data_IF_123666700817
#
_entry.id   IF_123666700817
#
_cell.length_a   1.000
_cell.length_b   1.000
_cell.length_c   1.000
_cell.angle_alpha   90.00
_cell.angle_beta   90.00
_cell.angle_gamma   90.00
#
_symmetry.space_group_name_H-M   'P 1'
#
loop_
_entity.id
_entity.type
_entity.pdbx_description
1 polymer ?
#
# COMPACT_ATOMS: atom_id res chain seq x y z
N UNK A 1 -0.20 -10.94 19.66
CA UNK A 1 -0.80 -9.73 19.57
C UNK A 1 -0.02 -8.59 19.33
N UNK A 2 1.48 -8.80 20.38
CA UNK A 2 2.42 -8.19 20.00
C UNK A 2 3.45 -7.71 18.96
N UNK A 3 3.40 -8.76 17.98
CA UNK A 3 4.01 -9.02 16.79
C UNK A 3 3.87 -7.82 15.74
N UNK A 4 2.51 -7.99 15.68
CA UNK A 4 2.02 -7.42 14.30
C UNK A 4 2.01 -5.97 14.45
N UNK A 5 1.68 -5.12 16.21
CA UNK A 5 1.83 -4.02 15.81
C UNK A 5 3.44 -3.19 16.12
N UNK A 6 4.20 -4.19 15.94
CA UNK A 6 5.76 -3.57 15.88
C UNK A 6 5.87 -3.71 14.15
N UNK A 7 5.52 -4.66 13.20
CA UNK A 7 5.93 -4.68 12.20
C UNK A 7 5.27 -3.59 11.46
N UNK A 8 4.30 -3.25 11.93
CA UNK A 8 3.17 -2.06 11.35
C UNK A 8 3.82 -0.73 11.85
N UNK A 9 4.43 -0.46 13.04
CA UNK A 9 4.95 0.31 13.52
C UNK A 9 6.62 1.07 12.96
N UNK A 10 6.91 -0.34 12.55
CA UNK A 10 8.62 -0.23 11.88
C UNK A 10 8.12 0.36 10.28
N UNK A 11 7.23 0.09 9.80
CA UNK A 11 6.81 0.07 8.02
C UNK A 11 6.07 1.57 8.75
N UNK A 12 5.58 1.97 9.80
CA UNK A 12 4.71 3.51 9.50
C UNK A 12 6.30 4.85 9.62
N UNK A 13 6.72 4.18 10.53
CA UNK A 13 8.18 5.05 10.85
C UNK A 13 9.10 5.11 9.75
N UNK A 14 9.16 3.75 8.89
CA UNK A 14 9.96 3.94 7.03
C UNK A 14 9.43 5.00 6.64
N UNK A 15 8.15 4.70 6.41
CA UNK A 15 7.29 5.52 5.50
C UNK A 15 6.82 6.87 5.90
N UNK A 16 6.99 7.20 7.21
CA UNK A 16 6.62 8.81 7.83
C UNK A 16 7.14 9.84 6.53
N UNK A 17 6.59 10.89 6.81
CA UNK A 17 7.17 12.10 6.34
C UNK A 17 8.65 12.19 7.16
N UNK A 18 9.38 13.03 6.44
CA UNK A 18 10.70 12.99 7.15
C UNK A 18 10.55 14.18 7.83
N UNK A 19 9.86 14.39 8.56
CA UNK A 19 9.65 15.61 9.28
C UNK A 19 10.21 14.78 11.38
N UNK A 20 10.70 13.61 11.11
CA UNK A 20 11.62 13.31 12.52
C UNK A 20 13.06 13.09 12.18
N UNK A 21 13.20 13.51 10.84
CA UNK A 21 14.91 14.03 11.13
C UNK A 21 15.12 16.14 10.91
N UNK A 22 16.07 16.32 11.89
CA UNK A 22 15.77 17.28 12.31
C UNK A 22 16.58 18.33 10.78
N UNK A 23 15.23 18.67 10.22
CA UNK A 23 16.21 19.71 9.28
C UNK A 23 15.60 21.19 9.04
N UNK A 24 15.70 21.98 9.38
CA UNK A 24 15.28 23.40 9.42
C UNK A 24 14.37 23.50 8.62
N UNK A 25 12.83 23.90 8.42
CA UNK A 25 11.90 23.70 7.55
C UNK A 25 12.16 25.07 6.24
N UNK A 26 11.97 24.47 5.22
CA UNK A 26 11.85 25.38 4.43
C UNK A 26 10.16 26.05 4.36
N UNK A 27 9.90 27.10 4.82
CA UNK A 27 8.62 27.28 5.09
C UNK A 27 7.20 26.85 3.50
N UNK A 28 8.08 26.89 2.46
CA UNK A 28 7.40 27.05 0.89
C UNK A 28 7.29 25.00 0.86
N UNK A 29 7.50 24.49 1.25
CA UNK A 29 7.70 23.27 1.14
C UNK A 29 6.93 22.09 1.92
N UNK A 30 5.69 22.18 1.58
CA UNK A 30 4.90 20.71 3.15
C UNK A 30 5.55 19.85 2.81
N UNK A 31 5.75 18.73 3.62
CA UNK A 31 6.02 17.33 3.75
C UNK A 31 5.62 16.97 1.94
N UNK A 32 6.19 16.35 1.69
CA UNK A 32 6.00 15.80 0.22
C UNK A 32 4.87 14.95 0.52
N UNK A 33 3.61 14.89 0.59
CA UNK A 33 2.69 13.71 0.40
C UNK A 33 2.92 12.54 -0.15
N UNK A 34 3.01 11.07 0.27
CA UNK A 34 2.95 10.18 -0.56
C UNK A 34 1.37 9.63 -1.08
N UNK A 35 1.51 9.41 -1.97
CA UNK A 35 0.30 8.25 -2.45
C UNK A 35 0.57 6.86 -2.64
N UNK A 36 -0.37 6.03 -1.80
CA UNK A 36 -0.09 4.59 -1.55
C UNK A 36 -1.23 3.85 -2.36
N UNK A 37 -0.76 3.20 -3.25
CA UNK A 37 -1.52 2.15 -3.57
C UNK A 37 -1.59 0.75 -3.00
N UNK A 38 -2.46 -0.07 -2.27
CA UNK A 38 -3.33 -1.10 -1.52
C UNK A 38 -3.43 -2.14 -2.82
N UNK A 39 -3.07 -3.14 -2.81
CA UNK A 39 -3.89 -3.69 -3.70
C UNK A 39 -4.15 -5.19 -2.86
N UNK A 40 -5.25 -6.15 -3.31
CA UNK A 40 -5.56 -7.52 -2.79
C UNK A 40 -4.67 -7.97 -1.48
N UNK A 41 -5.23 -7.15 -0.20
CA UNK A 41 -4.77 -7.89 1.30
C UNK A 41 -5.05 -9.34 1.72
N UNK A 42 -4.04 -9.54 2.79
CA UNK A 42 -4.90 -10.81 3.62
C UNK A 42 -6.27 -10.82 4.39
N UNK A 43 -7.25 -11.27 4.13
CA UNK A 43 -8.02 -11.46 5.45
C UNK A 43 -8.15 -11.55 6.47
N UNK A 44 -7.80 -10.33 6.88
CA UNK A 44 -7.45 -9.79 8.22
C UNK A 44 -7.44 -7.97 8.60
N UNK A 45 -7.73 -7.69 9.33
CA UNK A 45 -7.78 -6.23 9.97
C UNK A 45 -6.07 -5.75 9.56
N UNK A 46 -4.93 -6.52 9.16
CA UNK A 46 -3.80 -5.58 8.88
C UNK A 46 -3.53 -5.12 7.78
N UNK A 47 -3.90 -4.88 7.30
CA UNK A 47 -4.07 -3.52 5.92
C UNK A 47 -5.30 -2.43 6.06
N UNK A 48 -5.96 -2.82 7.12
CA UNK A 48 -7.32 -1.53 7.34
C UNK A 48 -6.36 -0.94 8.42
N UNK A 49 -6.18 -1.21 9.29
CA UNK A 49 -4.83 -0.90 10.33
C UNK A 49 -4.00 0.22 10.15
N UNK A 50 -3.10 -0.51 8.93
CA UNK A 50 -1.80 0.43 8.18
C UNK A 50 -2.35 0.97 7.59
N UNK A 51 -3.43 0.98 6.50
CA UNK A 51 -3.76 2.28 6.08
C UNK A 51 -4.66 3.59 6.43
N UNK A 52 -5.89 2.96 7.93
CA UNK A 52 -5.97 4.38 8.36
C UNK A 52 -4.70 4.65 9.17
N UNK A 53 -3.38 4.45 9.61
CA UNK A 53 -2.27 4.90 10.41
C UNK A 53 -1.84 5.60 9.49
N UNK A 54 -1.23 5.24 7.86
CA UNK A 54 -0.85 5.98 7.20
C UNK A 54 -1.96 7.13 6.65
N UNK A 55 -3.18 7.27 7.24
CA UNK A 55 -3.78 8.52 6.55
C UNK A 55 -3.79 9.20 7.73
N UNK A 56 -3.74 8.51 8.91
CA UNK A 56 -3.75 9.54 9.87
C UNK A 56 -2.14 10.51 9.87
N UNK A 57 -1.28 9.56 9.42
CA UNK A 57 -0.21 10.44 8.96
C UNK A 57 -0.13 11.33 7.91
N UNK A 58 -1.53 11.89 7.64
CA UNK A 58 -1.16 12.95 6.51
C UNK A 58 -1.04 12.05 4.95
N UNK A 59 -0.94 10.95 4.50
CA UNK A 59 -0.33 10.27 4.02
C UNK A 59 -2.02 10.15 2.84
N UNK A 60 -1.64 10.22 1.36
CA UNK A 60 -2.81 9.66 0.42
C UNK A 60 -2.99 8.31 0.26
N UNK A 61 -3.68 7.74 0.45
CA UNK A 61 -4.18 5.87 0.54
C UNK A 61 -5.68 5.74 -0.39
N UNK A 62 -5.58 4.68 -1.32
CA UNK A 62 -6.08 4.22 -2.09
C UNK A 62 -5.86 2.58 -2.23
N UNK A 63 -7.51 1.69 -1.97
CA UNK A 63 -7.74 0.39 -2.26
C UNK A 63 -7.83 -0.19 -3.77
N UNK A 64 -7.43 -0.87 -4.00
CA UNK A 64 -7.97 -1.92 -5.78
C UNK A 64 -8.18 -3.10 -4.43
N UNK A 65 -9.99 -3.60 -4.74
CA UNK A 65 -10.31 -4.40 -4.27
C UNK A 65 -10.81 -5.48 -5.55
N UNK A 66 -10.57 -6.77 -5.28
CA UNK A 66 -11.11 -7.68 -7.02
C UNK A 66 -12.18 -8.33 -6.83
N UNK A 67 -12.36 -8.56 -4.97
CA UNK A 67 -13.58 -9.32 -4.80
C UNK A 67 -14.17 -9.19 -4.07
N UNK A 68 -15.44 -9.41 -3.35
CA UNK A 68 -16.44 -9.13 -2.08
C UNK A 68 -15.34 -9.08 -1.24
N UNK A 69 -14.93 -10.05 -0.77
CA UNK A 69 -14.19 -10.61 0.76
C UNK A 69 -13.05 -9.44 0.33
N UNK A 70 -12.52 -8.85 -0.06
CA UNK A 70 -11.50 -7.97 -0.16
C UNK A 70 -11.82 -6.58 0.06
N UNK A 71 -12.98 -6.04 -0.18
CA UNK A 71 -14.29 -5.04 0.41
C UNK A 71 -14.22 -4.94 2.07
N UNK A 72 -14.82 -6.01 2.73
CA UNK A 72 -14.73 -6.29 4.01
C UNK A 72 -13.75 -6.10 5.03
N UNK A 73 -12.42 -6.55 4.13
CA UNK A 73 -11.68 -5.61 5.13
C UNK A 73 -10.41 -4.69 4.63
N UNK A 74 -11.20 -4.07 3.61
CA UNK A 74 -10.37 -2.61 3.47
C UNK A 74 -12.10 -1.72 3.56
N UNK A 75 -11.11 -1.07 4.69
CA UNK A 75 -12.19 0.16 4.94
C UNK A 75 -11.82 1.26 4.47
N UNK A 76 -12.52 2.33 3.41
CA UNK A 76 -11.82 3.72 3.08
C UNK A 76 -12.26 3.87 1.40
N UNK A 77 -11.31 4.34 1.01
CA UNK A 77 -11.68 5.03 -0.51
C UNK A 77 -11.17 3.73 -1.23
N UNK A 78 -11.91 3.42 -2.10
CA UNK A 78 -12.28 1.57 -2.66
C UNK A 78 -12.33 1.97 -4.23
N UNK A 79 -11.57 1.49 -4.89
CA UNK A 79 -11.88 1.10 -6.27
C UNK A 79 -12.09 -0.41 -6.85
N UNK A 80 -13.29 -0.75 -6.85
CA UNK A 80 -13.51 -2.18 -7.49
C UNK A 80 -13.09 -2.75 -8.59
N UNK A 81 -11.77 -3.42 -8.86
CA UNK A 81 -10.91 -3.88 -9.82
C UNK A 81 -12.21 -5.05 -10.59
N UNK A 82 -12.74 -4.78 -12.09
CA UNK A 82 -13.59 -5.53 -12.61
C UNK A 82 -13.23 -5.89 -14.28
N UNK A 83 -11.63 -5.26 -14.28
CA UNK A 83 -10.94 -5.90 -15.10
C UNK A 83 -10.35 -7.24 -15.47
N UNK A 84 -10.52 -7.60 -16.38
CA UNK A 84 -10.06 -8.84 -16.75
C UNK A 84 -8.75 -9.56 -17.06
N UNK A 85 -7.99 -10.72 -16.62
CA UNK A 85 -6.76 -10.45 -16.81
C UNK A 85 -5.89 -9.90 -18.03
N UNK A 86 -6.37 -9.22 -19.58
CA UNK A 86 -5.78 -9.17 -20.24
C UNK A 86 -5.86 -7.39 -20.00
N UNK A 87 -6.25 -7.06 -19.33
CA UNK A 87 -6.69 -5.34 -19.40
C UNK A 87 -6.27 -4.67 -18.18
N UNK A 88 -5.53 -5.70 -17.07
CA UNK A 88 -4.76 -5.13 -15.82
C UNK A 88 -4.11 -4.19 -15.67
N UNK A 89 -3.11 -4.39 -17.10
CA UNK A 89 -2.19 -3.46 -17.17
C UNK A 89 -2.12 -2.31 -17.45
N UNK A 90 -3.52 -1.97 -18.63
CA UNK A 90 -4.05 -0.49 -18.65
C UNK A 90 -4.97 -0.26 -17.30
N UNK A 91 -5.77 -1.08 -16.34
CA UNK A 91 -6.02 -0.57 -15.81
C UNK A 91 -5.15 0.02 -14.50
N UNK A 92 -3.91 -0.55 -13.99
CA UNK A 92 -2.87 -0.28 -13.23
C UNK A 92 -2.23 1.19 -14.05
N UNK A 93 -2.13 1.55 -15.52
CA UNK A 93 -1.43 2.36 -15.80
C UNK A 93 -2.37 3.88 -15.75
N UNK A 94 -3.46 3.64 -15.70
CA UNK A 94 -4.51 4.67 -15.39
C UNK A 94 -4.44 4.73 -13.79
N UNK A 95 -4.42 3.96 -13.18
CA UNK A 95 -4.43 4.46 -11.49
C UNK A 95 -3.60 5.08 -11.36
N UNK A 96 -2.26 4.45 -11.70
CA UNK A 96 -0.72 5.06 -11.17
C UNK A 96 -0.66 6.63 -11.71
N UNK A 97 -1.19 6.97 -13.11
CA UNK A 97 -0.90 8.33 -13.36
C UNK A 97 -2.10 9.15 -12.79
N UNK A 98 -3.23 8.81 -12.94
CA UNK A 98 -4.48 9.44 -12.20
C UNK A 98 -4.16 9.89 -10.57
N UNK A 99 -3.71 8.82 -9.79
CA UNK A 99 -3.36 9.50 -8.24
C UNK A 99 -2.32 9.48 -7.63
N UNK A 100 -1.05 10.04 -8.83
CA UNK A 100 0.16 10.00 -8.43
C UNK A 100 0.71 9.48 -7.57
N UNK A 101 0.79 7.77 -7.69
CA UNK A 101 0.96 6.80 -6.98
C UNK A 101 2.53 6.77 -7.09
N UNK A 102 3.09 6.94 -5.42
CA UNK A 102 4.73 6.58 -5.48
C UNK A 102 5.20 5.05 -4.88
N UNK A 103 3.86 4.64 -3.83
CA UNK A 103 4.43 3.25 -3.44
C UNK A 103 2.99 2.41 -3.43
N UNK A 104 3.40 1.36 -4.07
CA UNK A 104 2.36 0.08 -4.29
C UNK A 104 2.82 -0.80 -2.99
N UNK A 105 1.78 -0.84 -2.41
CA UNK A 105 1.34 -1.99 -0.85
C UNK A 105 0.44 -3.25 -1.50
N UNK A 106 1.42 -4.56 -1.19
CA UNK A 106 0.87 -5.78 -1.42
C UNK A 106 0.86 -6.80 -0.54
N UNK A 107 0.09 -8.08 -0.48
CA UNK A 107 0.11 -9.20 0.15
C UNK A 107 0.71 -10.24 -0.74
N UNK A 108 1.80 -10.90 -0.57
CA UNK A 108 2.46 -11.87 -1.50
C UNK A 108 2.63 -11.15 -3.13
N UNK A 109 3.87 -11.34 -3.46
CA UNK A 109 4.26 -10.82 -4.59
C UNK A 109 3.99 -11.86 -5.62
N UNK A 110 3.72 -13.06 -6.04
CA UNK A 110 3.44 -14.37 -7.23
C UNK A 110 2.32 -14.35 -7.71
N UNK A 111 1.20 -13.53 -7.11
CA UNK A 111 -0.35 -13.76 -7.47
C UNK A 111 -0.83 -12.84 -8.71
N UNK A 112 -1.25 -13.51 -9.94
CA UNK A 112 -1.41 -13.15 -11.04
C UNK A 112 -1.89 -11.46 -11.09
N UNK A 113 -3.32 -11.24 -10.35
CA UNK A 113 -3.27 -9.68 -10.62
C UNK A 113 -2.03 -8.82 -10.04
N UNK A 114 -1.06 -9.10 -9.30
CA UNK A 114 0.18 -8.14 -9.04
C UNK A 114 1.26 -8.70 -9.87
N UNK A 115 1.06 -9.23 -10.47
CA UNK A 115 2.76 -8.89 -11.45
C UNK A 115 2.58 -8.23 -12.17
N UNK A 116 1.36 -7.80 -13.13
CA UNK A 116 1.56 -6.16 -14.10
C UNK A 116 1.53 -4.88 -13.17
N UNK A 117 1.37 -5.04 -12.16
CA UNK A 117 1.41 -3.73 -11.15
C UNK A 117 2.59 -4.20 -10.40
N UNK A 118 3.50 -4.50 -10.38
CA UNK A 118 4.71 -4.86 -9.67
C UNK A 118 5.84 -4.42 -10.76
N UNK A 119 5.27 -5.18 -12.18
CA UNK A 119 6.20 -4.69 -13.42
C UNK A 119 5.53 -3.06 -13.89
N UNK A 120 5.30 -2.25 -13.92
CA UNK A 120 4.53 -1.28 -13.89
C UNK A 120 5.39 -0.07 -13.20
N UNK A 121 4.96 -0.77 -11.90
CA UNK A 121 5.62 0.05 -10.53
C UNK A 121 7.18 0.06 -10.83
N UNK A 122 7.86 -0.89 -11.08
CA UNK A 122 9.46 -0.90 -11.03
C UNK A 122 9.41 -0.36 -12.70
N UNK A 123 9.43 -0.26 -13.62
CA UNK A 123 9.65 0.98 -14.48
C UNK A 123 9.18 2.41 -14.18
N UNK A 124 8.39 2.38 -13.85
CA UNK A 124 7.99 3.99 -13.07
C UNK A 124 8.63 4.54 -12.18
N UNK A 125 9.57 3.54 -11.63
CA UNK A 125 10.03 3.90 -9.84
C UNK A 125 9.51 3.98 -9.10
N UNK A 126 8.08 3.29 -8.93
CA UNK A 126 7.39 3.58 -8.14
C UNK A 126 7.98 2.51 -6.79
N UNK A 127 8.00 2.80 -5.70
CA UNK A 127 8.33 1.68 -4.15
C UNK A 127 7.02 0.70 -4.48
N UNK A 128 8.23 -0.28 -4.21
CA UNK A 128 7.26 -1.74 -4.14
C UNK A 128 7.44 -1.99 -2.49
N UNK A 129 6.46 -2.17 -1.85
CA UNK A 129 6.42 -2.67 -0.15
C UNK A 129 5.41 -4.37 -0.85
N UNK A 130 6.51 -5.51 -0.10
CA UNK A 130 5.46 -6.69 0.51
C UNK A 130 5.52 -6.70 1.15
N UNK A 131 4.47 -7.42 1.96
CA UNK A 131 4.12 -7.99 3.22
C UNK A 131 3.73 -9.59 2.79
N UNK A 132 4.52 -10.56 3.57
CA UNK A 132 4.64 -12.19 3.09
C UNK A 132 3.90 -12.76 4.75
N UNK A 133 3.55 -13.56 4.92
CA UNK A 133 3.18 -14.63 6.16
C UNK A 133 4.52 -14.62 6.35
N UNK A 134 4.79 -14.72 8.04
CA UNK A 134 6.06 -15.32 8.08
C UNK A 134 6.36 -16.31 8.37
N UNK A 135 7.46 -17.35 8.73
CA UNK A 135 7.35 -18.46 8.67
C UNK A 135 6.75 -19.17 10.17
N UNK A 136 6.31 -18.42 10.81
CA UNK A 136 5.50 -18.72 12.80
C UNK A 136 4.23 -18.47 12.41
N UNK A 137 3.25 -18.46 12.05
CA UNK A 137 1.92 -18.09 11.80
C UNK A 137 1.88 -18.70 13.63
N UNK A 138 0.82 -17.66 13.72
CA UNK A 138 0.22 -16.49 12.93
C UNK A 138 0.40 -15.14 13.40
N UNK A 139 1.85 -14.83 13.95
CA UNK A 139 1.80 -13.85 14.51
C UNK A 139 3.12 -12.76 13.74
N UNK A 140 3.81 -13.40 12.86
CA UNK A 140 4.54 -12.63 12.38
C UNK A 140 4.56 -12.31 10.75
N UNK A 141 4.66 -11.08 10.34
CA UNK A 141 4.71 -10.97 9.60
C UNK A 141 6.18 -9.90 8.91
N UNK A 142 6.73 -10.01 7.69
CA UNK A 142 8.21 -9.69 6.78
C UNK A 142 8.24 -8.83 6.26
#
# INVERSE_FOLDING_TARGET
>A
MAGFDTALEQFVRQNAPEKLKARVPNPLVGPASRSFLFLQGVSSPFFARLNKRLRDSGQQVQCVNFNVGDVLYSPGTRTLCSAHAGELESFYKRIFHNLDITDLVLFGDCRPVHLPAIALARSAGIRVHVFEEGYFRPYWVT
#
